data_IF_992098670510
#
_entry.id   IF_992098670510
#
_cell.length_a   1.000
_cell.length_b   1.000
_cell.length_c   1.000
_cell.angle_alpha   90.00
_cell.angle_beta   90.00
_cell.angle_gamma   90.00
#
_symmetry.space_group_name_H-M   'P 1'
#
loop_
_entity.id
_entity.type
_entity.pdbx_description
1 polymer ?
#
# COMPACT_ATOMS: atom_id res chain seq x y z
N UNK A 1 -0.48 -14.10 -9.56
CA UNK A 1 -1.76 -12.79 -8.89
C UNK A 1 -0.67 -11.91 -9.17
N UNK A 2 -1.36 -10.17 -9.28
CA UNK A 2 -0.57 -9.25 -9.55
C UNK A 2 -0.61 -8.83 -7.80
N UNK A 3 1.39 -8.51 -8.18
CA UNK A 3 1.03 -7.77 -6.64
C UNK A 3 0.08 -6.62 -5.93
N UNK A 4 -0.40 -6.89 -4.53
CA UNK A 4 -1.74 -5.48 -4.20
C UNK A 4 -1.35 -4.45 -4.32
N UNK A 5 -0.15 -3.84 -4.16
CA UNK A 5 0.42 -2.39 -4.76
C UNK A 5 0.24 -2.34 -6.31
N UNK A 6 0.94 -2.99 -7.22
CA UNK A 6 0.69 -2.64 -8.49
C UNK A 6 -0.90 -3.26 -9.11
N UNK A 7 -1.91 -3.83 -8.48
CA UNK A 7 -3.17 -3.71 -8.27
C UNK A 7 -3.97 -2.65 -8.30
N UNK A 8 -2.89 -1.72 -7.36
CA UNK A 8 -3.81 -0.63 -7.12
C UNK A 8 -3.46 0.68 -7.85
N UNK A 9 -2.52 0.66 -8.23
CA UNK A 9 -1.82 1.49 -9.51
C UNK A 9 -2.33 1.26 -10.53
N UNK A 10 -2.27 -0.17 -10.78
CA UNK A 10 -2.87 -0.85 -12.18
C UNK A 10 -4.47 0.22 -12.68
N UNK A 11 -5.36 0.10 -11.63
CA UNK A 11 -6.61 0.61 -11.62
C UNK A 11 -7.05 2.36 -12.01
N UNK A 12 -5.18 3.00 -11.87
CA UNK A 12 -5.36 4.34 -12.69
C UNK A 12 -5.44 4.47 -14.52
N UNK A 13 -5.09 2.91 -14.96
CA UNK A 13 -5.40 2.43 -16.71
C UNK A 13 -6.13 1.62 -16.83
N UNK A 14 -6.83 0.54 -15.96
CA UNK A 14 -7.92 -0.20 -16.36
C UNK A 14 -8.55 -0.57 -15.01
N UNK A 15 -9.79 -1.06 -15.16
CA UNK A 15 -10.34 -1.87 -14.53
C UNK A 15 -9.91 -3.36 -13.93
N UNK A 16 -9.55 -3.46 -12.55
CA UNK A 16 -8.55 -4.83 -12.37
C UNK A 16 -9.83 -5.93 -11.96
N UNK A 17 -10.33 -6.87 -12.08
CA UNK A 17 -11.74 -7.59 -12.12
C UNK A 17 -10.98 -8.81 -11.97
N UNK A 18 -11.01 -9.60 -10.56
CA UNK A 18 -11.00 -10.79 -10.65
C UNK A 18 -11.70 -11.91 -11.26
N UNK A 19 -11.23 -12.46 -12.29
CA UNK A 19 -12.29 -13.33 -13.32
C UNK A 19 -11.39 -14.12 -14.23
N UNK A 20 -12.13 -14.93 -14.77
CA UNK A 20 -11.29 -16.33 -15.76
C UNK A 20 -10.76 -15.40 -17.32
N UNK A 21 -10.51 -14.01 -17.43
CA UNK A 21 -10.59 -13.56 -18.92
C UNK A 21 -9.07 -13.30 -18.81
N UNK A 22 -8.30 -13.68 -19.94
CA UNK A 22 -6.92 -12.92 -19.95
C UNK A 22 -6.21 -11.89 -19.98
N UNK A 23 -5.57 -11.33 -18.95
CA UNK A 23 -5.80 -10.14 -18.54
C UNK A 23 -4.81 -9.28 -19.78
N UNK A 24 -5.34 -8.48 -20.38
CA UNK A 24 -4.80 -7.50 -21.12
C UNK A 24 -3.56 -6.81 -20.02
N UNK A 25 -2.15 -7.05 -19.98
CA UNK A 25 -2.00 -6.08 -19.07
C UNK A 25 -2.01 -4.74 -18.90
N UNK A 26 -2.67 -4.37 -18.03
CA UNK A 26 -2.54 -2.95 -17.65
C UNK A 26 -0.94 -2.53 -17.56
N UNK A 27 -0.25 -2.02 -18.01
CA UNK A 27 0.73 -0.94 -17.69
C UNK A 27 0.63 -0.30 -16.61
N UNK A 28 0.91 -1.55 -15.43
CA UNK A 28 0.93 -0.82 -13.88
C UNK A 28 2.40 -0.30 -13.22
N UNK A 29 3.72 -0.20 -14.23
CA UNK A 29 4.83 -0.11 -14.01
C UNK A 29 5.25 -1.27 -13.25
N UNK A 30 6.35 -0.69 -13.04
CA UNK A 30 7.16 -1.93 -11.26
C UNK A 30 7.42 -1.19 -10.69
N UNK A 31 7.09 -1.65 -9.71
CA UNK A 31 7.74 -1.70 -8.25
C UNK A 31 8.89 -1.88 -8.23
N UNK A 32 10.15 -0.89 -7.63
CA UNK A 32 11.77 -0.60 -7.99
C UNK A 32 12.46 -0.89 -6.31
N UNK A 33 12.88 -1.94 -6.36
CA UNK A 33 13.51 -2.52 -5.07
C UNK A 33 14.40 -1.51 -4.60
N UNK A 34 14.48 -0.83 -3.31
CA UNK A 34 15.34 0.37 -3.01
C UNK A 34 16.36 -0.42 -1.79
N UNK A 35 18.16 -0.35 -2.06
CA UNK A 35 19.12 -0.84 -2.00
C UNK A 35 18.77 0.19 -0.12
N UNK A 36 18.86 -0.78 0.85
CA UNK A 36 18.74 -0.17 2.18
C UNK A 36 19.87 -0.50 3.36
N UNK A 37 20.78 0.35 3.89
CA UNK A 37 21.83 0.53 4.27
C UNK A 37 21.62 0.51 6.05
N UNK A 38 22.49 0.58 6.85
CA UNK A 38 22.55 0.30 8.48
C UNK A 38 21.59 -0.49 8.87
N UNK A 39 21.02 -1.43 8.63
CA UNK A 39 20.99 -2.47 9.32
C UNK A 39 21.35 -4.02 8.33
N UNK A 40 21.43 -4.74 9.19
CA UNK A 40 21.10 -6.52 9.20
C UNK A 40 19.80 -6.94 9.01
N UNK A 41 20.11 -7.98 8.40
CA UNK A 41 18.72 -8.87 8.79
C UNK A 41 18.84 -9.61 10.13
N UNK A 42 20.21 -9.92 10.73
CA UNK A 42 19.70 -10.38 11.96
C UNK A 42 19.55 -9.63 12.85
N UNK A 43 19.29 -8.32 12.73
CA UNK A 43 19.20 -7.16 13.78
C UNK A 43 17.66 -6.64 13.44
N UNK A 44 16.89 -7.34 12.79
CA UNK A 44 15.52 -7.07 12.88
C UNK A 44 14.43 -7.50 14.12
N UNK A 45 14.93 -6.84 15.27
CA UNK A 45 14.31 -7.02 16.44
C UNK A 45 13.97 -5.80 17.21
N UNK A 46 12.94 -5.25 17.37
CA UNK A 46 12.68 -4.19 18.67
C UNK A 46 12.60 -4.74 19.82
N UNK A 47 13.01 -4.09 21.10
CA UNK A 47 12.79 -3.83 22.00
C UNK A 47 12.54 -2.65 22.44
N UNK A 48 12.17 -2.24 23.53
CA UNK A 48 12.54 -1.03 24.34
C UNK A 48 13.40 -0.28 24.95
N UNK A 49 14.64 -1.18 23.96
CA UNK A 49 16.22 -0.32 24.64
C UNK A 49 16.22 -0.43 22.94
N UNK A 50 15.97 -1.31 21.79
CA UNK A 50 16.52 -1.02 20.77
C UNK A 50 15.50 -0.86 19.65
N UNK A 51 15.66 0.26 18.98
CA UNK A 51 15.36 1.02 17.87
C UNK A 51 15.68 -0.18 16.19
N UNK A 52 14.95 -0.04 15.28
CA UNK A 52 15.66 -0.30 14.08
C UNK A 52 15.61 0.76 13.06
N UNK A 53 17.24 1.30 12.84
CA UNK A 53 17.44 2.12 11.92
C UNK A 53 18.05 1.95 11.06
N UNK A 54 17.96 2.42 9.75
CA UNK A 54 18.46 2.18 8.29
C UNK A 54 17.80 3.22 7.22
N UNK A 55 18.56 3.38 6.11
CA UNK A 55 18.64 4.46 5.00
C UNK A 55 18.24 3.95 3.92
N UNK A 56 17.56 4.43 3.18
CA UNK A 56 17.47 4.57 1.70
C UNK A 56 17.93 5.18 0.71
N UNK A 57 18.43 5.06 -0.76
CA UNK A 57 18.66 6.41 -1.72
C UNK A 57 17.83 5.81 -2.74
N UNK A 58 17.54 6.87 -3.76
CA UNK A 58 16.77 6.77 -4.54
C UNK A 58 15.12 6.99 -4.95
N UNK A 59 15.37 7.56 -3.71
CA UNK A 59 13.62 8.35 -3.49
C UNK A 59 12.58 8.99 -3.75
N UNK A 60 13.76 10.14 -4.32
CA UNK A 60 13.03 11.40 -4.56
C UNK A 60 12.02 10.92 -5.79
N UNK A 61 11.02 11.66 -5.33
CA UNK A 61 9.80 12.34 -6.10
C UNK A 61 8.96 10.20 -6.19
N UNK A 62 9.31 9.86 -5.76
CA UNK A 62 8.58 8.52 -5.85
C UNK A 62 8.14 8.07 -4.27
N UNK A 63 6.87 7.52 -4.60
CA UNK A 63 5.88 6.88 -3.42
C UNK A 63 6.75 5.74 -3.23
N UNK A 64 7.01 5.51 -1.46
CA UNK A 64 7.81 4.57 -0.73
C UNK A 64 6.88 3.83 0.14
N UNK A 65 7.28 2.75 0.03
CA UNK A 65 6.57 1.61 1.16
C UNK A 65 7.91 0.71 1.50
N UNK A 66 7.69 0.61 2.67
CA UNK A 66 8.26 -0.65 3.85
C UNK A 66 7.60 -1.35 3.90
N UNK A 67 7.86 -2.99 3.43
CA UNK A 67 7.08 -4.45 3.65
C UNK A 67 7.77 -4.74 4.65
N UNK A 68 7.35 -5.91 5.89
CA UNK A 68 8.32 -6.23 6.62
C UNK A 68 7.30 -7.96 6.50
N UNK A 69 8.19 -8.80 6.83
CA UNK A 69 7.84 -10.38 7.01
C UNK A 69 8.35 -10.80 7.59
N UNK A 70 7.51 -11.96 7.71
CA UNK A 70 7.38 -13.17 9.33
C UNK A 70 7.55 -12.30 10.56
N UNK A 71 6.90 -11.31 10.84
CA UNK A 71 7.04 -10.99 12.22
C UNK A 71 6.10 -11.61 13.34
N UNK A 72 7.10 -12.10 13.88
CA UNK A 72 7.10 -12.98 15.25
C UNK A 72 7.03 -11.84 15.99
N UNK A 73 5.66 -12.40 16.79
CA UNK A 73 4.92 -11.00 17.93
C UNK A 73 4.99 -12.27 18.97
N UNK A 74 5.22 -12.25 20.41
CA UNK A 74 4.70 -12.64 21.71
C UNK A 74 2.80 -12.75 21.84
N UNK A 75 2.20 -13.42 22.61
CA UNK A 75 0.93 -13.49 22.28
C UNK A 75 0.24 -12.72 23.61
N UNK A 76 0.72 -10.69 23.53
CA UNK A 76 0.44 -10.20 24.07
C UNK A 76 0.49 -8.77 23.10
N UNK A 77 -0.60 -8.21 23.34
CA UNK A 77 -0.84 -6.94 22.14
C UNK A 77 0.74 -6.19 22.42
N UNK A 78 1.10 -6.06 21.25
CA UNK A 78 2.32 -5.69 20.80
C UNK A 78 1.93 -4.45 19.75
N UNK A 79 2.77 -3.17 20.00
CA UNK A 79 2.56 -1.85 18.90
C UNK A 79 3.97 -1.35 18.70
N UNK A 80 4.08 -0.62 17.76
CA UNK A 80 5.80 -0.65 16.76
C UNK A 80 4.68 1.15 16.39
N UNK A 81 5.80 1.79 15.95
CA UNK A 81 5.76 2.74 14.66
C UNK A 81 6.89 2.60 13.96
N UNK A 82 6.49 2.90 13.13
CA UNK A 82 7.51 3.59 11.58
C UNK A 82 7.50 4.93 11.26
N UNK A 83 8.63 5.28 11.44
CA UNK A 83 8.80 6.42 10.91
C UNK A 83 9.80 7.04 10.15
N UNK A 84 9.23 7.89 9.25
CA UNK A 84 9.95 8.30 7.68
C UNK A 84 9.00 9.00 6.75
N UNK A 85 9.68 10.11 6.15
CA UNK A 85 9.44 10.53 4.95
C UNK A 85 8.62 11.99 6.00
N UNK A 86 8.97 12.24 6.90
CA UNK A 86 8.15 13.17 7.90
C UNK A 86 6.57 12.81 8.19
N UNK A 87 6.57 11.28 8.07
CA UNK A 87 5.17 10.74 8.88
C UNK A 87 5.43 9.68 9.44
N UNK A 88 4.16 9.47 10.31
CA UNK A 88 4.46 8.37 11.42
C UNK A 88 3.68 7.60 11.50
N UNK A 89 3.68 5.94 11.39
CA UNK A 89 2.43 5.21 11.16
C UNK A 89 2.54 4.05 12.62
N UNK A 90 1.33 3.61 13.18
CA UNK A 90 1.52 2.91 14.18
C UNK A 90 1.10 1.38 13.73
N UNK A 91 1.56 0.46 14.04
CA UNK A 91 0.87 -1.17 13.68
C UNK A 91 0.64 -1.66 15.27
N UNK A 92 -0.33 -2.12 15.27
CA UNK A 92 -0.78 -3.45 16.74
C UNK A 92 -1.10 -4.56 16.41
N UNK A 93 -0.41 -5.25 16.83
CA UNK A 93 -0.86 -7.19 16.50
C UNK A 93 -1.69 -7.31 18.04
N UNK A 94 -2.60 -7.89 17.86
CA UNK A 94 -3.21 -8.55 19.38
C UNK A 94 -3.20 -9.94 19.68
N UNK A 95 -3.25 -10.06 20.73
CA UNK A 95 -2.98 -11.72 20.96
C UNK A 95 -4.10 -12.66 20.10
N UNK A 96 -3.61 -13.86 20.09
CA UNK A 96 -5.44 -14.89 20.34
C UNK A 96 -6.29 -14.83 20.97
N UNK A 97 -7.41 -14.66 20.56
CA UNK A 97 -8.71 -14.62 20.84
C UNK A 97 -8.92 -13.32 21.57
N UNK A 98 -8.18 -12.00 21.32
CA UNK A 98 -8.64 -10.83 20.77
C UNK A 98 -9.40 -10.65 19.34
N UNK A 99 -10.28 -9.39 19.92
CA UNK A 99 -11.43 -9.50 18.67
C UNK A 99 -10.64 -9.11 17.58
N UNK A 100 -9.97 -7.86 17.75
CA UNK A 100 -8.78 -7.43 16.55
C UNK A 100 -7.84 -8.11 16.36
N UNK A 101 -7.97 -9.66 16.67
CA UNK A 101 -6.47 -10.72 15.62
C UNK A 101 -6.49 -10.83 14.86
N UNK A 102 -5.51 -10.53 14.06
CA UNK A 102 -5.27 -11.38 12.10
C UNK A 102 -4.18 -12.31 12.19
N UNK A 103 -4.42 -12.52 11.42
CA UNK A 103 -3.36 -13.67 10.91
C UNK A 103 -2.27 -13.35 10.11
N UNK A 104 -2.64 -12.65 9.37
CA UNK A 104 -2.18 -11.58 8.17
C UNK A 104 -1.11 -10.42 9.37
N UNK A 105 0.26 -10.76 9.21
CA UNK A 105 1.22 -10.06 10.47
C UNK A 105 2.18 -9.61 9.40
N UNK A 106 2.11 -9.36 7.75
CA UNK A 106 3.29 -8.82 6.94
C UNK A 106 2.52 -7.23 6.59
N UNK A 107 2.96 -6.68 7.03
CA UNK A 107 2.62 -5.23 7.15
C UNK A 107 3.36 -4.67 5.99
N UNK A 108 2.34 -3.84 4.95
CA UNK A 108 3.00 -2.95 3.64
C UNK A 108 2.71 -1.09 4.47
N UNK A 109 3.52 -0.46 4.21
CA UNK A 109 3.40 0.55 5.18
C UNK A 109 4.08 1.51 4.11
N UNK A 110 2.77 2.35 3.88
CA UNK A 110 3.05 3.75 2.89
C UNK A 110 3.93 4.91 3.61
N UNK A 111 4.78 5.13 3.16
CA UNK A 111 5.81 6.67 3.87
C UNK A 111 5.37 7.80 2.85
N UNK A 112 4.60 7.63 1.73
CA UNK A 112 4.59 8.47 0.83
C UNK A 112 5.48 9.18 -0.36
N UNK A 113 5.00 10.17 -0.87
CA UNK A 113 6.11 10.78 -1.77
C UNK A 113 7.24 11.54 -1.32
N UNK A 114 8.44 10.70 -1.63
CA UNK A 114 9.99 11.07 -1.03
C UNK A 114 10.47 12.51 -1.75
N UNK A 115 10.29 13.35 -0.85
CA UNK A 115 10.90 14.97 -1.23
C UNK A 115 12.21 14.72 -1.68
N UNK A 116 13.18 14.15 -0.43
CA UNK A 116 14.69 13.47 -1.13
C UNK A 116 14.80 12.53 -1.50
N UNK A 117 16.29 12.44 -1.70
CA UNK A 117 16.80 11.15 -2.77
C UNK A 117 17.14 10.22 -1.79
N UNK A 118 17.75 10.54 -0.27
CA UNK A 118 17.65 9.94 1.14
C UNK A 118 16.91 9.68 1.88
N UNK A 119 16.43 8.73 2.11
CA UNK A 119 14.90 8.62 3.14
C UNK A 119 15.80 7.84 4.35
N UNK A 120 15.72 8.67 5.99
CA UNK A 120 15.96 7.58 6.88
C UNK A 120 14.81 6.99 7.67
N UNK A 121 14.41 5.65 7.62
CA UNK A 121 13.45 5.02 8.54
C UNK A 121 13.67 4.35 9.90
N UNK A 122 13.03 4.87 10.59
CA UNK A 122 12.93 4.48 12.00
C UNK A 122 12.13 3.58 12.60
N UNK A 123 12.47 2.04 13.05
CA UNK A 123 11.13 1.29 13.32
C UNK A 123 11.65 1.49 14.99
N UNK A 124 9.88 1.79 15.96
CA UNK A 124 10.36 1.91 17.26
C UNK A 124 9.21 0.86 18.07
N UNK A 125 9.32 0.05 18.70
CA UNK A 125 8.35 -0.52 19.94
C UNK A 125 7.76 0.62 20.99
N UNK A 126 6.36 0.20 20.91
CA UNK A 126 5.71 1.25 21.22
C UNK A 126 5.37 0.70 22.83
N UNK A 127 4.32 -0.58 22.33
CA UNK A 127 4.08 -1.52 23.66
C UNK A 127 4.46 -2.83 23.46
N UNK A 128 4.57 -3.86 24.41
CA UNK A 128 4.61 -5.29 24.57
C UNK A 128 6.16 -4.95 25.02
N UNK A 129 6.92 -6.25 25.03
CA UNK A 129 7.89 -6.57 25.24
C UNK A 129 9.36 -6.69 24.34
N UNK A 130 8.93 -7.15 23.05
CA UNK A 130 9.65 -7.47 21.69
C UNK A 130 8.94 -8.05 20.27
N UNK A 131 9.39 -7.47 19.13
CA UNK A 131 8.70 -8.02 17.80
C UNK A 131 9.94 -7.95 17.00
N UNK A 132 10.11 -9.41 16.41
CA UNK A 132 11.07 -9.66 15.32
C UNK A 132 10.53 -9.59 13.94
N UNK A 133 11.17 -9.52 12.90
CA UNK A 133 11.15 -9.62 11.58
C UNK A 133 11.85 -10.43 10.89
N UNK A 134 11.38 -11.35 9.78
CA UNK A 134 12.40 -12.39 9.11
C UNK A 134 13.26 -11.35 7.85
N UNK A 135 12.42 -10.07 8.13
CA UNK A 135 13.45 -9.64 6.80
C UNK A 135 12.89 -8.39 6.44
N UNK A 136 12.87 -7.38 5.90
CA UNK A 136 12.05 -5.93 5.47
C UNK A 136 12.60 -5.96 3.95
N UNK A 137 11.95 -5.46 3.37
CA UNK A 137 12.29 -4.61 1.68
C UNK A 137 11.29 -3.39 1.61
N UNK A 138 12.29 -2.09 1.19
CA UNK A 138 11.64 -0.83 0.60
C UNK A 138 11.62 -0.79 -0.41
N UNK A 139 10.28 -0.43 -1.20
CA UNK A 139 9.71 -0.09 -2.25
C UNK A 139 9.56 0.62 -3.18
N UNK A 140 9.88 1.54 -4.25
CA UNK A 140 9.87 2.68 -4.50
C UNK A 140 8.42 2.46 -5.58
N UNK A 141 8.05 3.55 -6.11
CA UNK A 141 6.90 3.74 -7.55
C UNK A 141 6.82 5.05 -8.01
N UNK A 142 7.58 5.13 -9.30
CA UNK A 142 7.00 6.09 -10.07
C UNK A 142 6.16 6.81 -10.21
N UNK A 143 5.74 7.88 -9.87
CA UNK A 143 3.83 8.47 -9.59
C UNK A 143 4.24 10.05 -10.34
N UNK A 144 5.35 10.09 -11.70
CA UNK A 144 5.84 11.10 -12.44
C UNK A 144 4.37 11.12 -13.75
N UNK A 145 3.96 10.14 -13.83
CA UNK A 145 2.51 10.19 -14.56
C UNK A 145 1.27 9.72 -14.11
N UNK A 146 1.20 9.78 -12.39
CA UNK A 146 -0.28 9.92 -11.93
C UNK A 146 -1.05 10.98 -12.18
N UNK A 147 -0.77 12.65 -12.10
CA UNK A 147 -1.64 13.66 -12.55
C UNK A 147 -2.40 13.55 -14.19
N UNK A 148 -1.36 13.24 -15.31
CA UNK A 148 -1.60 12.57 -16.27
C UNK A 148 -2.64 11.69 -16.43
N UNK A 149 -2.29 10.29 -15.68
CA UNK A 149 -3.29 9.41 -15.83
C UNK A 149 -4.54 9.65 -14.91
N UNK A 150 -4.96 10.34 -14.02
CA UNK A 150 -6.32 10.92 -13.42
C UNK A 150 -6.70 11.92 -14.06
N UNK A 151 -6.43 12.79 -14.83
CA UNK A 151 -6.60 13.51 -16.00
C UNK A 151 -7.29 12.86 -16.97
N UNK A 152 -6.63 11.94 -17.62
CA UNK A 152 -7.00 10.95 -18.84
C UNK A 152 -8.48 10.03 -18.08
N UNK A 153 -8.50 9.87 -17.19
CA UNK A 153 -9.17 8.99 -16.60
C UNK A 153 -10.97 9.68 -16.33
N UNK A 154 -10.67 11.16 -15.66
CA UNK A 154 -11.42 12.16 -15.96
C UNK A 154 -12.09 12.58 -16.96
N UNK A 155 -11.35 12.39 -18.43
CA UNK A 155 -12.04 12.59 -19.93
C UNK A 155 -12.75 11.05 -20.15
N UNK A 156 -12.59 9.94 -19.49
CA UNK A 156 -12.75 8.76 -20.07
C UNK A 156 -14.61 8.71 -19.75
N UNK A 157 -15.01 8.20 -20.48
CA UNK A 157 -16.49 7.68 -21.05
C UNK A 157 -17.20 7.49 -18.99
N UNK A 158 -17.95 8.52 -18.60
CA UNK A 158 -18.51 8.08 -17.44
C UNK A 158 -19.68 8.51 -17.45
N UNK A 159 -20.44 7.97 -16.32
CA UNK A 159 -22.34 7.78 -16.48
C UNK A 159 -21.92 9.18 -15.96
N UNK A 160 -23.56 10.07 -17.17
CA UNK A 160 -23.70 11.48 -16.76
C UNK A 160 -25.13 11.47 -16.40
N UNK A 161 -25.54 12.66 -15.78
CA UNK A 161 -26.80 13.09 -15.45
C UNK A 161 -27.45 12.06 -14.10
N UNK A 162 -26.62 11.46 -13.39
CA UNK A 162 -26.76 10.45 -12.79
C UNK A 162 -28.01 11.08 -11.58
N UNK A 163 -29.06 10.12 -11.15
CA UNK A 163 -30.05 10.52 -9.87
C UNK A 163 -29.84 8.77 -9.03
N UNK A 164 -29.92 9.65 -8.14
CA UNK A 164 -30.46 7.91 -7.33
C UNK A 164 -31.38 8.38 -5.71
N UNK A 165 -31.97 7.50 -6.12
CA UNK A 165 -33.28 7.05 -4.96
C UNK A 165 -33.22 6.10 -4.04
N UNK A 166 -34.17 5.33 -3.75
CA UNK A 166 -34.49 4.49 -3.06
C UNK A 166 -34.84 3.16 -3.68
N UNK A 167 -34.98 3.15 -5.00
CA UNK A 167 -34.76 2.03 -6.21
C UNK A 167 -34.06 1.77 -6.74
N UNK A 168 -32.90 2.77 -6.77
CA UNK A 168 -31.55 2.59 -7.30
C UNK A 168 -30.66 4.28 -7.82
N UNK A 169 -29.68 3.57 -9.02
CA UNK A 169 -29.33 4.52 -9.37
C UNK A 169 -29.41 4.61 -11.09
N UNK A 170 -30.05 5.97 -11.31
CA UNK A 170 -30.31 6.04 -13.03
C UNK A 170 -28.88 7.15 -13.49
N UNK A 171 -28.36 6.35 -14.74
CA UNK A 171 -27.97 8.19 -15.51
C UNK A 171 -27.91 7.81 -16.78
N UNK A 172 -26.95 8.84 -17.76
CA UNK A 172 -26.75 8.47 -19.11
C UNK A 172 -25.06 7.90 -19.31
N UNK A 173 -24.99 7.22 -20.18
CA UNK A 173 -23.79 6.83 -20.45
C UNK A 173 -23.35 6.85 -22.17
N UNK A 174 -22.76 7.84 -22.46
CA UNK A 174 -22.23 7.65 -23.95
C UNK A 174 -20.82 7.03 -24.36
N UNK A 175 -20.60 5.97 -25.29
CA UNK A 175 -19.79 5.13 -25.70
C UNK A 175 -19.48 5.11 -26.91
N UNK A 176 -18.73 5.37 -27.95
CA UNK A 176 -18.74 4.91 -29.00
C UNK A 176 -18.62 3.48 -29.67
N UNK A 177 -18.40 2.24 -28.44
CA UNK A 177 -18.00 1.19 -28.51
C UNK A 177 -18.49 0.70 -27.29
N UNK A 178 -18.79 -0.77 -27.34
CA UNK A 178 -19.81 -1.42 -26.77
C UNK A 178 -18.20 -1.99 -25.51
N UNK A 179 -18.72 -1.69 -24.05
CA UNK A 179 -17.56 -2.16 -23.22
C UNK A 179 -18.34 -2.67 -21.59
N UNK A 180 -17.58 -2.39 -20.79
CA UNK A 180 -18.41 -2.55 -19.40
C UNK A 180 -18.37 -1.26 -18.44
N UNK A 181 -19.25 -1.27 -17.77
CA UNK A 181 -19.25 -0.10 -16.77
C UNK A 181 -19.58 -0.81 -15.39
N UNK A 182 -18.52 0.03 -14.68
CA UNK A 182 -18.01 -0.63 -13.27
C UNK A 182 -19.16 1.05 -12.61
N UNK A 183 -19.90 0.49 -11.49
CA UNK A 183 -20.41 1.17 -10.36
C UNK A 183 -20.04 0.90 -8.81
N UNK A 184 -19.13 1.92 -8.34
CA UNK A 184 -18.83 1.55 -6.95
C UNK A 184 -19.97 2.34 -6.07
N UNK A 185 -20.64 1.19 -5.78
CA UNK A 185 -22.22 1.98 -4.46
C UNK A 185 -21.86 1.34 -3.57
N UNK A 186 -21.73 2.15 -2.77
CA UNK A 186 -21.90 1.51 -1.45
C UNK A 186 -22.70 0.47 -0.76
N UNK A 187 -22.18 -0.54 -0.44
CA UNK A 187 -22.84 -2.05 0.23
C UNK A 187 -23.17 -1.56 1.79
N UNK A 188 -24.32 -1.61 1.64
CA UNK A 188 -25.20 -1.53 2.79
C UNK A 188 -25.42 -2.82 3.68
#
# INVERSE_FOLDING_TARGET
SLDPLLRQYAMLSAMVVEGTGTAESASAGALERLSVTGTQQSELILTKKKSIQFSVSGCKGKEIYLRLYGASVPDQTTEFSVSGNGKTRSYRYAPKGDLMYSEQRDPCIQLGVAGNDELEIELTLLRGREISFDSLEVCSYDISDYEASVAALQQAPHLADVSYDENGLRGSISSQTGGWVFLSLPYD
#
